data_IF_188476230684
#
_entry.id   IF_188476230684
#
_cell.length_a   1.000
_cell.length_b   1.000
_cell.length_c   1.000
_cell.angle_alpha   90.00
_cell.angle_beta   90.00
_cell.angle_gamma   90.00
#
_symmetry.space_group_name_H-M   'P 1'
#
loop_
_entity.id
_entity.type
_entity.pdbx_description
1 polymer ?
#
# COMPACT_ATOMS: atom_id res chain seq x y z
N UNK A 1 -39.10 -15.76 -16.88
CA UNK A 1 -38.63 -15.78 -15.66
C UNK A 1 -39.80 -14.76 -14.35
N UNK A 2 -40.45 -15.27 -13.64
CA UNK A 2 -41.23 -14.69 -12.49
C UNK A 2 -40.39 -13.80 -11.56
N UNK A 3 -40.79 -13.02 -10.99
CA UNK A 3 -39.88 -11.83 -10.30
C UNK A 3 -39.36 -12.76 -8.82
N UNK A 4 -40.29 -13.89 -8.34
CA UNK A 4 -39.96 -14.58 -7.49
C UNK A 4 -38.79 -15.20 -7.67
N UNK A 5 -38.44 -16.01 -8.75
CA UNK A 5 -37.19 -16.79 -9.48
C UNK A 5 -36.09 -15.76 -9.98
N UNK A 6 -36.27 -14.38 -9.78
CA UNK A 6 -35.12 -13.51 -9.60
C UNK A 6 -34.39 -13.54 -8.09
N UNK A 7 -35.36 -13.25 -7.76
CA UNK A 7 -34.97 -12.85 -6.16
C UNK A 7 -34.47 -13.94 -5.45
N UNK A 8 -34.93 -15.18 -5.78
CA UNK A 8 -34.36 -16.54 -5.12
C UNK A 8 -32.73 -16.95 -5.72
N UNK A 9 -32.87 -16.93 -6.93
CA UNK A 9 -31.61 -17.21 -7.58
C UNK A 9 -30.40 -16.12 -6.81
N UNK A 10 -31.05 -14.73 -7.01
CA UNK A 10 -30.07 -13.39 -6.22
C UNK A 10 -29.45 -13.86 -4.47
N UNK A 11 -30.73 -14.76 -4.21
CA UNK A 11 -30.34 -14.54 -2.62
C UNK A 11 -29.23 -16.54 -2.49
N UNK A 12 -29.57 -17.24 -3.29
CA UNK A 12 -28.42 -17.78 -3.62
C UNK A 12 -27.18 -17.94 -4.01
N UNK A 13 -26.78 -16.87 -4.52
CA UNK A 13 -25.76 -16.39 -5.04
C UNK A 13 -24.85 -15.73 -3.90
N UNK A 14 -25.90 -14.99 -3.63
CA UNK A 14 -25.15 -14.02 -1.96
C UNK A 14 -25.04 -14.45 -1.29
N UNK A 15 -25.68 -16.23 -0.84
CA UNK A 15 -25.35 -16.67 0.04
C UNK A 15 -23.52 -17.67 -0.43
N UNK A 16 -23.83 -18.31 -1.29
CA UNK A 16 -22.63 -18.66 -1.94
C UNK A 16 -21.10 -18.12 -1.66
N UNK A 17 -21.45 -16.32 -2.00
CA UNK A 17 -20.33 -15.58 -2.06
C UNK A 17 -20.08 -15.13 -0.29
N UNK A 18 -20.84 -15.82 0.36
CA UNK A 18 -21.05 -15.40 1.88
C UNK A 18 -20.43 -16.32 2.36
N UNK A 19 -20.70 -17.33 2.12
CA UNK A 19 -20.12 -19.13 2.35
C UNK A 19 -18.02 -18.85 2.01
N UNK A 20 -18.24 -18.50 0.39
CA UNK A 20 -16.91 -18.22 0.01
C UNK A 20 -15.74 -17.38 0.67
N UNK A 21 -16.36 -15.97 1.11
CA UNK A 21 -15.82 -15.50 1.57
C UNK A 21 -15.07 -15.69 3.26
N UNK A 22 -16.03 -16.52 3.92
CA UNK A 22 -15.45 -17.13 4.76
C UNK A 22 -15.01 -17.71 5.16
N UNK A 23 -14.91 -18.63 4.45
CA UNK A 23 -13.69 -19.76 3.88
C UNK A 23 -12.16 -19.20 3.76
N UNK A 24 -12.06 -18.20 2.49
CA UNK A 24 -11.15 -17.53 2.61
C UNK A 24 -10.16 -16.52 3.55
N UNK A 25 -10.90 -16.37 4.47
CA UNK A 25 -10.23 -15.29 5.61
C UNK A 25 -10.05 -16.39 7.13
N UNK A 26 -10.33 -17.42 6.93
CA UNK A 26 -9.99 -18.38 8.29
C UNK A 26 -8.36 -18.02 8.57
N UNK A 27 -8.14 -17.49 9.76
CA UNK A 27 -6.56 -17.54 9.73
C UNK A 27 -6.34 -15.71 9.69
N UNK A 28 -6.13 -15.32 11.27
CA UNK A 28 -6.21 -13.76 11.52
C UNK A 28 -6.69 -12.55 10.89
N UNK A 29 -7.52 -12.62 10.24
CA UNK A 29 -8.09 -11.76 9.17
C UNK A 29 -9.36 -10.92 9.94
N UNK A 30 -9.37 -9.96 10.74
CA UNK A 30 -10.61 -9.39 10.63
C UNK A 30 -11.37 -8.89 9.60
N UNK A 31 -11.92 -9.91 9.23
CA UNK A 31 -12.75 -9.40 8.02
C UNK A 31 -14.47 -8.96 8.46
N UNK A 32 -15.30 -8.03 8.94
CA UNK A 32 -16.22 -7.75 8.91
C UNK A 32 -17.31 -8.23 7.23
N UNK A 33 -17.67 -8.87 7.39
CA UNK A 33 -18.11 -9.53 6.11
C UNK A 33 -20.30 -8.77 6.24
N UNK A 34 -20.01 -7.67 5.73
CA UNK A 34 -21.08 -7.06 5.79
C UNK A 34 -22.03 -7.06 4.60
N UNK A 35 -23.40 -7.19 4.69
CA UNK A 35 -24.17 -7.16 3.58
C UNK A 35 -23.81 -6.61 2.00
N UNK A 36 -23.13 -5.16 2.75
CA UNK A 36 -22.84 -4.09 1.41
C UNK A 36 -21.61 -4.89 0.92
N UNK A 37 -20.39 -5.38 1.54
CA UNK A 37 -19.57 -6.14 1.19
C UNK A 37 -19.19 -7.24 -0.06
N UNK A 38 -20.93 -7.84 0.21
CA UNK A 38 -21.01 -9.27 -0.74
C UNK A 38 -22.10 -8.87 -2.00
N UNK A 39 -23.08 -7.52 -1.95
CA UNK A 39 -23.48 -7.23 -2.77
C UNK A 39 -22.35 -6.48 -3.87
N UNK A 40 -21.11 -5.42 -3.10
CA UNK A 40 -20.70 -5.36 -4.36
C UNK A 40 -19.57 -6.39 -5.16
N UNK A 41 -19.33 -7.10 -4.15
CA UNK A 41 -18.67 -8.49 -4.96
C UNK A 41 -19.30 -9.49 -5.77
N UNK A 42 -20.84 -9.61 -5.52
CA UNK A 42 -21.53 -9.77 -6.56
C UNK A 42 -21.89 -8.90 -7.50
N UNK A 43 -21.95 -7.87 -7.57
CA UNK A 43 -21.65 -6.96 -8.53
C UNK A 43 -20.60 -6.69 -9.57
N UNK A 44 -19.41 -7.26 -8.78
CA UNK A 44 -17.85 -7.14 -9.46
C UNK A 44 -18.40 -8.94 -10.52
N UNK A 45 -18.86 -9.28 -9.91
CA UNK A 45 -18.71 -11.23 -10.53
C UNK A 45 -20.01 -10.77 -11.48
N UNK A 46 -21.36 -10.21 -11.63
CA UNK A 46 -22.31 -10.23 -12.36
C UNK A 46 -21.88 -9.06 -13.42
N UNK A 47 -20.98 -8.35 -13.46
CA UNK A 47 -20.58 -7.33 -14.43
C UNK A 47 -19.53 -7.87 -15.52
N UNK A 48 -18.72 -8.48 -14.77
CA UNK A 48 -17.41 -9.10 -15.10
C UNK A 48 -16.21 -7.69 -14.95
N UNK A 49 -14.76 -8.44 -15.68
CA UNK A 49 -13.67 -7.67 -15.34
C UNK A 49 -13.28 -6.27 -16.56
N UNK A 50 -14.12 -6.50 -17.33
CA UNK A 50 -14.00 -5.27 -18.03
C UNK A 50 -15.07 -3.96 -17.40
N UNK A 51 -15.77 -4.08 -16.56
CA UNK A 51 -16.18 -2.96 -15.42
C UNK A 51 -14.92 -3.10 -14.14
N UNK A 52 -14.19 -3.66 -13.56
CA UNK A 52 -13.50 -3.78 -12.79
C UNK A 52 -11.65 -2.43 -13.34
N UNK A 53 -11.89 -1.25 -12.38
CA UNK A 53 -10.39 -0.95 -12.26
C UNK A 53 -9.61 -1.17 -10.81
N UNK A 54 -8.53 -1.13 -10.79
CA UNK A 54 -7.66 -1.47 -9.83
C UNK A 54 -7.04 0.20 -9.73
N UNK A 55 -7.06 0.45 -8.54
CA UNK A 55 -6.40 1.76 -7.67
C UNK A 55 -5.87 0.92 -6.45
N UNK A 56 -4.35 0.81 -6.25
CA UNK A 56 -3.34 0.49 -5.51
C UNK A 56 -2.62 1.56 -5.19
N UNK A 57 -2.19 1.16 -3.55
CA UNK A 57 -0.97 1.66 -3.11
C UNK A 57 0.37 0.53 -3.55
N UNK A 58 1.58 1.65 -3.61
CA UNK A 58 2.74 0.21 -3.68
C UNK A 58 3.28 0.26 -2.41
N UNK A 59 3.91 0.90 -1.53
CA UNK A 59 4.80 0.94 -0.66
C UNK A 59 3.88 -0.05 0.73
N UNK A 60 4.54 -1.30 1.22
CA UNK A 60 4.03 -2.32 2.02
C UNK A 60 2.55 -2.28 1.57
N UNK A 61 1.60 -2.17 0.69
CA UNK A 61 1.14 -2.63 -0.07
C UNK A 61 1.12 -3.44 -1.25
N UNK A 62 1.50 -3.75 -2.53
CA UNK A 62 2.36 -4.63 -3.31
C UNK A 62 3.22 -4.69 -2.68
N UNK A 63 4.32 -3.84 -2.13
CA UNK A 63 5.48 -4.30 -1.62
C UNK A 63 5.11 -5.15 -0.64
N UNK A 64 5.75 -5.94 0.02
CA UNK A 64 6.15 -7.02 1.64
C UNK A 64 5.76 -5.75 2.15
N UNK A 65 5.52 -5.79 3.86
CA UNK A 65 5.72 -5.14 5.30
C UNK A 65 6.93 -6.15 5.54
N UNK A 66 7.53 -7.32 5.77
CA UNK A 66 8.05 -7.76 5.75
C UNK A 66 8.50 -9.39 5.52
N UNK A 67 10.03 -9.52 5.15
CA UNK A 67 10.28 -10.71 4.26
C UNK A 67 11.64 -11.02 5.53
N UNK A 68 11.55 -12.72 5.81
CA UNK A 68 11.99 -13.82 6.50
C UNK A 68 12.45 -12.65 7.91
N UNK A 69 11.60 -12.22 8.53
CA UNK A 69 11.65 -11.68 9.84
C UNK A 69 12.08 -10.22 9.56
N UNK A 70 12.88 -9.75 7.99
CA UNK A 70 13.34 -8.57 7.75
C UNK A 70 12.32 -7.49 7.45
N UNK A 71 12.59 -6.05 7.76
CA UNK A 71 11.88 -5.26 7.54
C UNK A 71 12.14 -4.48 5.97
N UNK A 72 11.11 -5.19 5.02
CA UNK A 72 11.56 -4.71 3.57
C UNK A 72 11.39 -3.16 3.67
N UNK A 73 12.29 -2.50 2.60
CA UNK A 73 12.34 -1.04 2.62
C UNK A 73 10.76 -0.52 2.10
N UNK A 74 10.52 0.62 2.23
CA UNK A 74 9.83 1.24 1.14
C UNK A 74 10.63 2.02 0.04
N UNK A 75 10.19 2.33 -1.40
CA UNK A 75 10.86 3.20 -2.02
C UNK A 75 11.90 4.39 -1.93
N UNK A 76 11.32 5.04 -0.96
CA UNK A 76 12.59 6.31 -0.26
C UNK A 76 13.84 5.75 0.75
N UNK A 77 13.54 4.67 1.13
CA UNK A 77 14.20 3.92 2.11
C UNK A 77 15.10 2.85 1.52
N UNK A 78 15.56 3.11 -0.10
CA UNK A 78 16.28 2.46 -0.85
C UNK A 78 17.50 3.66 -1.28
N UNK A 79 17.55 4.95 -1.28
CA UNK A 79 18.08 5.84 -1.23
C UNK A 79 18.93 6.45 -0.16
N UNK A 80 18.70 5.97 1.11
CA UNK A 80 19.13 6.43 2.69
C UNK A 80 20.04 4.97 2.45
N UNK A 81 19.98 3.85 1.93
CA UNK A 81 20.60 2.84 2.42
C UNK A 81 21.52 2.67 1.32
N UNK A 82 21.53 2.93 0.08
CA UNK A 82 22.61 2.89 -1.13
C UNK A 82 23.52 3.36 -1.34
N UNK A 83 24.95 3.10 -1.59
CA UNK A 83 26.11 3.60 -1.18
C UNK A 83 26.10 4.63 -2.63
N UNK A 84 25.31 4.08 -3.81
CA UNK A 84 25.43 5.12 -4.67
C UNK A 84 25.12 6.66 -4.57
N UNK A 85 24.40 6.71 -3.69
CA UNK A 85 23.67 7.88 -3.34
C UNK A 85 24.88 8.90 -2.66
N UNK A 86 24.83 9.99 -2.26
CA UNK A 86 26.16 10.84 -1.86
C UNK A 86 25.98 10.96 -0.48
N UNK A 87 26.83 10.49 0.27
CA UNK A 87 26.84 10.28 1.87
C UNK A 87 26.02 11.67 2.97
N UNK A 88 25.98 12.59 1.80
CA UNK A 88 25.74 14.19 2.77
C UNK A 88 23.86 13.98 2.61
N UNK A 89 23.79 13.16 1.20
CA UNK A 89 22.23 12.79 1.07
C UNK A 89 21.62 11.98 1.46
N UNK A 90 22.19 10.91 1.94
CA UNK A 90 21.69 9.53 2.66
C UNK A 90 21.83 10.25 4.04
N UNK A 91 21.97 10.37 4.78
CA UNK A 91 22.49 11.51 6.31
C UNK A 91 21.17 12.55 6.43
N UNK A 92 21.22 13.19 5.11
CA UNK A 92 19.51 14.29 4.89
C UNK A 92 18.25 13.82 4.98
N UNK A 93 18.48 12.49 4.43
CA UNK A 93 17.61 11.88 3.88
C UNK A 93 16.48 10.84 5.62
N UNK A 94 18.20 10.62 6.14
CA UNK A 94 17.61 9.42 7.43
C UNK A 94 17.49 10.26 8.41
N UNK A 95 18.22 11.69 8.93
CA UNK A 95 17.66 12.61 9.69
C UNK A 95 16.19 13.22 9.51
N UNK A 96 16.07 13.10 8.28
CA UNK A 96 14.37 13.70 7.65
C UNK A 96 13.35 12.60 8.24
N UNK A 97 14.16 11.24 7.77
CA UNK A 97 13.00 11.03 8.07
C UNK A 97 12.55 9.89 9.67
N UNK A 98 14.30 10.52 10.35
CA UNK A 98 13.92 9.91 12.04
C UNK A 98 12.85 11.66 12.20
N UNK A 99 12.95 12.48 12.63
CA UNK A 99 12.39 13.40 12.78
C UNK A 99 11.28 13.44 12.45
N UNK A 100 10.35 12.89 10.59
CA UNK A 100 9.50 13.66 10.71
C UNK A 100 8.17 12.07 10.72
N UNK A 101 9.04 10.79 11.25
CA UNK A 101 7.85 9.61 10.72
C UNK A 101 7.26 9.67 12.51
N UNK A 102 8.03 9.95 13.53
CA UNK A 102 7.15 10.02 14.85
C UNK A 102 5.53 11.02 14.56
N UNK A 103 5.68 11.99 14.08
CA UNK A 103 4.27 12.83 13.67
C UNK A 103 3.29 11.76 12.75
N UNK A 104 3.82 11.53 11.39
CA UNK A 104 2.80 10.46 10.46
C UNK A 104 2.59 9.62 11.75
N UNK A 105 2.94 8.25 11.95
CA UNK A 105 2.53 8.46 13.19
C UNK A 105 1.49 8.14 14.23
N UNK A 106 1.97 9.27 14.67
CA UNK A 106 1.03 10.28 16.11
C UNK A 106 -0.59 9.94 15.93
N UNK A 107 -1.22 9.09 17.31
CA UNK A 107 -2.53 9.15 17.27
C UNK A 107 -3.03 10.42 17.86
N UNK A 108 -2.24 11.39 18.06
CA UNK A 108 -2.75 12.26 18.68
C UNK A 108 -2.52 13.98 18.08
N UNK A 109 -2.33 13.96 16.81
CA UNK A 109 -2.31 14.68 16.26
C UNK A 109 -3.42 14.98 14.97
N UNK A 110 -4.07 16.16 15.06
CA UNK A 110 -4.86 16.14 13.74
C UNK A 110 -4.17 16.13 12.79
N UNK A 111 -5.44 15.27 11.74
CA UNK A 111 -4.93 14.93 10.06
C UNK A 111 -4.60 16.44 9.68
N UNK A 112 -4.77 17.31 9.71
CA UNK A 112 -4.34 18.69 9.10
C UNK A 112 -3.17 18.82 9.26
N UNK A 113 -2.57 18.82 10.33
CA UNK A 113 -1.40 19.09 11.17
C UNK A 113 -0.88 17.76 10.32
N UNK A 114 -0.40 16.82 10.33
CA UNK A 114 0.54 15.80 9.74
C UNK A 114 -0.05 16.06 8.35
N UNK A 115 -0.63 16.56 7.51
CA UNK A 115 -0.64 16.86 6.27
C UNK A 115 0.76 18.02 5.73
N UNK A 116 0.18 19.11 6.74
CA UNK A 116 1.06 20.29 6.60
C UNK A 116 2.43 19.84 6.89
N UNK A 117 2.83 18.54 7.60
CA UNK A 117 4.49 18.23 8.01
C UNK A 117 4.65 17.01 6.95
N UNK A 118 3.97 16.27 6.41
CA UNK A 118 4.11 15.40 5.28
C UNK A 118 4.30 16.29 3.94
N UNK A 119 4.29 17.25 3.80
CA UNK A 119 4.41 18.18 2.90
C UNK A 119 6.19 18.63 2.83
N UNK A 120 5.81 19.38 3.64
CA UNK A 120 7.05 19.62 4.22
C UNK A 120 8.45 18.64 4.07
N UNK A 121 7.88 17.72 4.84
CA UNK A 121 9.26 16.41 4.91
C UNK A 121 9.37 15.79 3.49
N UNK A 122 8.26 15.79 2.55
CA UNK A 122 8.61 15.27 1.34
C UNK A 122 9.31 16.32 0.66
N UNK A 123 9.44 17.50 0.66
CA UNK A 123 9.44 19.07 -0.30
C UNK A 123 11.55 19.06 0.28
N UNK A 124 11.72 18.36 1.28
CA UNK A 124 13.01 18.41 2.20
C UNK A 124 13.41 17.08 1.61
N UNK A 125 12.88 16.23 1.55
CA UNK A 125 13.56 15.06 1.29
C UNK A 125 13.80 14.86 -0.63
N UNK A 126 12.72 15.52 -1.10
CA UNK A 126 13.12 15.39 -2.66
C UNK A 126 14.57 16.64 -2.68
N UNK A 127 14.30 17.66 -2.57
CA UNK A 127 15.33 18.84 -2.23
C UNK A 127 16.32 18.08 -2.00
N UNK A 128 16.83 17.57 -0.76
CA UNK A 128 18.22 16.72 -0.79
C UNK A 128 18.94 15.96 -1.65
N UNK A 129 17.84 14.95 -2.34
CA UNK A 129 18.22 13.92 -3.93
C UNK A 129 18.77 15.40 -5.08
N UNK A 130 17.57 15.94 -5.21
CA UNK A 130 17.95 16.87 -6.23
C UNK A 130 19.34 17.97 -5.98
N UNK A 131 19.50 18.52 -4.85
CA UNK A 131 20.76 19.15 -4.09
C UNK A 131 21.79 17.81 -4.49
N UNK A 132 21.92 16.65 -3.72
CA UNK A 132 22.85 15.39 -4.39
C UNK A 132 23.15 14.86 -6.03
N UNK A 133 22.29 15.76 -6.74
CA UNK A 133 22.73 15.49 -8.06
C UNK A 133 22.14 13.91 -8.00
N UNK A 134 21.58 13.54 -8.11
CA UNK A 134 20.94 12.13 -7.93
C UNK A 134 20.65 11.16 -9.22
N UNK A 135 21.33 11.01 -9.81
CA UNK A 135 21.02 10.66 -11.80
C UNK A 135 19.99 9.08 -12.16
N UNK A 136 19.52 9.28 -13.04
CA UNK A 136 18.63 8.06 -13.08
C UNK A 136 19.00 6.86 -13.07
N UNK A 137 20.39 6.73 -13.13
CA UNK A 137 21.07 5.30 -13.19
C UNK A 137 21.65 5.35 -11.81
N UNK A 138 21.98 6.24 -11.08
CA UNK A 138 21.60 5.92 -9.19
C UNK A 138 20.43 5.04 -8.57
N UNK A 139 19.29 5.88 -9.37
CA UNK A 139 17.92 5.50 -8.97
C UNK A 139 18.16 3.93 -9.45
N UNK A 140 18.15 3.12 -10.77
CA UNK A 140 18.58 2.09 -11.53
C UNK A 140 19.44 1.24 -10.33
N UNK A 141 19.99 1.72 -9.94
CA UNK A 141 21.04 0.89 -8.70
C UNK A 141 20.38 0.67 -7.60
N UNK A 142 19.91 1.34 -7.23
CA UNK A 142 18.83 1.67 -5.97
C UNK A 142 18.24 0.41 -5.94
N UNK A 143 17.17 0.57 -7.23
CA UNK A 143 16.12 -0.56 -7.39
C UNK A 143 17.12 -1.94 -7.36
N UNK A 144 18.06 -2.05 -7.91
CA UNK A 144 18.40 -3.17 -8.28
C UNK A 144 19.30 -4.25 -6.94
N UNK A 145 19.95 -3.31 -6.09
CA UNK A 145 20.31 -3.38 -4.85
C UNK A 145 19.38 -3.29 -3.81
N UNK A 146 18.12 -2.98 -3.84
CA UNK A 146 17.89 -1.95 -2.79
C UNK A 146 16.56 -3.19 -1.54
N UNK A 147 16.36 -4.11 -2.37
CA UNK A 147 16.13 -5.74 -1.57
C UNK A 147 14.42 -5.28 -1.10
N UNK A 148 13.44 -4.85 -2.30
CA UNK A 148 11.86 -4.78 -2.55
C UNK A 148 11.77 -5.78 -2.90
N UNK A 149 10.77 -6.26 -1.94
CA UNK A 149 10.19 -7.59 -2.08
C UNK A 149 8.60 -7.46 -2.76
N UNK A 150 8.27 -7.83 -3.78
CA UNK A 150 6.71 -7.53 -3.98
C UNK A 150 5.91 -8.88 -3.29
N UNK A 151 4.59 -8.98 -2.83
CA UNK A 151 3.58 -9.45 -2.32
C UNK A 151 3.35 -10.32 -3.98
N UNK A 152 3.51 -12.02 -3.95
CA UNK A 152 3.25 -12.68 -4.89
C UNK A 152 1.46 -12.59 -4.89
N UNK A 153 1.10 -12.25 -5.93
CA UNK A 153 -0.52 -12.17 -6.48
C UNK A 153 -1.12 -13.37 -6.60
#
# INVERSE_FOLDING_TARGET
MTLENKKSADCLFARCIYDNLKCMFEGNRLVHVSPILVNKLADFIYHGPEYVQVICDFDHTLSKYTHNAERVPVCHGLFIKNSRIPEVCRLRLKELSDFYSPFETSPDMYAYEKSCLMKEFWNLAHKALVDGNVSREDIDCCVMEGGIVLRVV
#
